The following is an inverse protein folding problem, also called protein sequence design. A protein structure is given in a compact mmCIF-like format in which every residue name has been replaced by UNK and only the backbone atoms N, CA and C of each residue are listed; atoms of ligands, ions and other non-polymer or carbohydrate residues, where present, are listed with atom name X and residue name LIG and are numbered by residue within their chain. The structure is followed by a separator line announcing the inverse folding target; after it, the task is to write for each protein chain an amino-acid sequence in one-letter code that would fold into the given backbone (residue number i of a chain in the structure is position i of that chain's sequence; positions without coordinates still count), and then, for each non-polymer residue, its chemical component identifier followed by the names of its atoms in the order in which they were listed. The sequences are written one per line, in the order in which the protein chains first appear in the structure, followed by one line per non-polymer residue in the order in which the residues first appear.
data_IF_763101167912
#
_entry.id   IF_763101167912
#
_cell.length_a   1.000
_cell.length_b   1.000
_cell.length_c   1.000
_cell.angle_alpha   90.00
_cell.angle_beta   90.00
_cell.angle_gamma   90.00
#
_symmetry.space_group_name_H-M   'P 1'
#
loop_
_entity.id
_entity.type
_entity.pdbx_description
1 polymer ?
#
# COMPACT_ATOMS: atom_id res chain seq x y z
N UNK A 1 -43.56 -30.94 59.74
CA UNK A 1 -41.87 -31.24 59.50
C UNK A 1 -42.19 -30.28 57.83
N UNK A 2 -41.82 -29.43 57.02
CA UNK A 2 -41.32 -28.85 56.42
C UNK A 2 -40.08 -28.49 55.91
N UNK A 3 -39.64 -28.96 55.17
CA UNK A 3 -37.99 -28.50 54.44
C UNK A 3 -38.37 -27.01 53.87
N UNK A 4 -36.86 -26.14 54.15
CA UNK A 4 -36.79 -25.15 53.49
C UNK A 4 -36.44 -25.49 51.96
N UNK A 5 -36.73 -24.54 50.83
CA UNK A 5 -35.62 -24.37 49.53
C UNK A 5 -34.36 -23.40 50.04
N UNK A 6 -33.19 -24.43 49.09
CA UNK A 6 -32.44 -23.14 49.63
C UNK A 6 -31.64 -22.47 48.20
N UNK A 7 -31.51 -21.47 48.97
CA UNK A 7 -30.82 -20.10 48.53
C UNK A 7 -30.57 -20.04 46.69
N UNK A 8 -30.56 -19.37 46.60
CA UNK A 8 -30.06 -18.73 44.96
C UNK A 8 -28.75 -17.92 44.98
N UNK A 9 -27.89 -18.04 44.59
CA UNK A 9 -26.48 -17.29 44.67
C UNK A 9 -26.48 -16.47 43.84
N UNK A 10 -26.52 -15.32 43.81
CA UNK A 10 -26.36 -14.34 42.80
C UNK A 10 -25.08 -14.32 41.72
N UNK A 11 -25.11 -14.49 40.84
CA UNK A 11 -24.35 -14.24 39.68
C UNK A 11 -22.84 -13.05 39.49
N UNK A 12 -22.04 -13.30 39.41
CA UNK A 12 -21.46 -12.21 39.68
C UNK A 12 -21.31 -11.15 38.01
N UNK A 13 -21.89 -9.76 38.19
CA UNK A 13 -22.46 -9.36 37.09
C UNK A 13 -20.99 -8.80 35.81
N UNK A 14 -21.18 -9.24 34.66
CA UNK A 14 -20.65 -8.70 33.93
C UNK A 14 -19.84 -7.27 33.76
N UNK A 15 -18.41 -7.24 34.24
CA UNK A 15 -17.87 -6.29 33.69
C UNK A 15 -18.62 -5.09 32.83
N UNK A 16 -18.97 -4.16 32.88
CA UNK A 16 -19.25 -2.81 32.41
C UNK A 16 -18.27 -2.42 31.60
N UNK A 17 -18.81 -2.30 29.80
CA UNK A 17 -17.76 -1.79 29.07
C UNK A 17 -17.64 -0.08 29.03
N UNK A 18 -16.63 0.45 29.73
CA UNK A 18 -15.79 2.06 30.13
C UNK A 18 -16.75 2.50 28.58
N UNK A 19 -18.12 3.80 28.73
CA UNK A 19 -18.50 4.28 27.24
C UNK A 19 -16.32 4.52 26.25
N UNK A 20 -16.75 4.41 25.25
CA UNK A 20 -14.99 4.60 24.25
C UNK A 20 -15.16 6.18 24.30
N UNK A 21 -14.05 6.25 24.80
CA UNK A 21 -13.35 7.86 24.85
C UNK A 21 -13.36 8.68 23.24
N UNK A 22 -14.57 9.80 23.62
CA UNK A 22 -14.04 10.71 22.56
C UNK A 22 -12.55 10.86 21.69
N UNK A 23 -13.25 10.91 20.27
CA UNK A 23 -12.00 11.70 19.12
C UNK A 23 -11.35 12.94 20.03
N UNK A 24 -10.32 13.47 20.01
CA UNK A 24 -9.27 14.80 20.42
C UNK A 24 -9.60 15.66 19.15
N UNK A 25 -10.10 15.23 18.06
CA UNK A 25 -10.27 16.15 17.16
C UNK A 25 -11.82 15.36 16.40
N UNK A 26 -12.59 16.37 16.04
CA UNK A 26 -14.25 15.78 15.37
C UNK A 26 -13.92 15.33 14.19
N UNK A 27 -12.87 16.06 13.53
CA UNK A 27 -12.69 15.17 11.68
C UNK A 27 -10.73 15.70 11.37
N UNK A 28 -10.77 15.22 11.01
CA UNK A 28 -9.71 15.40 10.11
C UNK A 28 -9.15 16.72 9.52
N UNK A 29 -10.08 17.36 9.08
CA UNK A 29 -9.66 18.81 9.08
C UNK A 29 -9.03 19.56 9.89
N UNK A 30 -10.09 19.00 11.32
CA UNK A 30 -9.96 19.94 12.50
C UNK A 30 -8.69 19.67 13.03
N UNK A 31 -7.99 18.46 12.83
CA UNK A 31 -7.08 17.53 13.16
C UNK A 31 -5.51 18.27 12.60
N UNK A 32 -5.81 18.61 10.90
CA UNK A 32 -4.85 18.83 10.21
C UNK A 32 -4.50 20.30 10.72
N UNK A 33 -5.26 21.16 10.76
CA UNK A 33 -5.43 22.69 11.12
C UNK A 33 -4.91 22.69 12.39
N UNK A 34 -4.95 22.47 13.64
CA UNK A 34 -5.15 22.43 14.38
C UNK A 34 -4.00 21.95 15.29
N UNK A 35 -3.67 20.83 15.09
CA UNK A 35 -2.24 19.86 15.20
C UNK A 35 -1.19 20.00 14.31
N UNK A 36 -1.63 19.17 13.20
CA UNK A 36 -0.54 18.23 12.10
C UNK A 36 -0.05 19.71 11.59
N UNK A 37 -0.13 20.69 11.05
CA UNK A 37 0.68 21.84 10.52
C UNK A 37 1.07 22.85 11.49
N UNK A 38 0.79 23.03 12.86
CA UNK A 38 0.99 23.51 13.73
C UNK A 38 2.51 22.98 14.15
N UNK A 39 2.73 21.17 13.98
CA UNK A 39 3.44 20.34 14.41
C UNK A 39 4.46 20.42 13.39
N UNK A 40 4.59 20.76 11.95
CA UNK A 40 5.39 20.73 10.76
C UNK A 40 5.99 22.14 10.55
N UNK A 41 7.39 21.53 11.12
CA UNK A 41 8.05 22.95 11.32
C UNK A 41 9.47 22.61 10.21
N UNK A 42 9.40 22.54 8.74
CA UNK A 42 10.22 22.73 7.87
C UNK A 42 10.41 23.65 6.76
N UNK A 43 11.86 23.47 6.04
CA UNK A 43 12.38 24.54 5.09
C UNK A 43 11.52 23.75 4.01
N UNK A 44 10.87 25.39 3.19
CA UNK A 44 9.98 24.77 1.83
C UNK A 44 10.92 25.99 1.47
N UNK A 45 11.85 24.66 0.74
CA UNK A 45 12.58 25.29 -1.05
C UNK A 45 11.80 25.10 -2.23
N UNK A 46 10.53 25.53 -2.45
CA UNK A 46 9.66 25.49 -3.90
C UNK A 46 10.80 25.23 -5.34
N UNK A 47 11.79 24.66 -5.08
CA UNK A 47 12.73 24.96 -6.60
C UNK A 47 12.40 23.33 -7.20
N UNK A 48 11.45 22.48 -6.86
CA UNK A 48 11.27 21.64 -8.11
C UNK A 48 12.03 20.65 -8.13
N UNK A 49 12.91 19.78 -7.23
CA UNK A 49 14.33 19.30 -7.18
C UNK A 49 14.24 18.54 -6.05
N UNK A 50 14.85 17.28 -6.07
CA UNK A 50 15.08 16.04 -5.33
C UNK A 50 15.48 16.99 -3.93
N UNK A 51 14.95 16.35 -2.27
CA UNK A 51 15.71 16.64 -1.56
C UNK A 51 14.87 18.40 -1.22
N UNK A 52 14.00 18.77 -1.52
CA UNK A 52 13.51 19.86 -0.94
C UNK A 52 11.98 19.76 -1.21
N UNK A 53 10.81 20.78 -0.06
CA UNK A 53 9.84 20.71 0.01
C UNK A 53 9.22 21.91 -0.63
N UNK A 54 7.71 21.43 -1.00
CA UNK A 54 6.44 22.15 -1.08
C UNK A 54 5.26 22.25 -0.42
N UNK A 55 4.48 23.24 -0.34
CA UNK A 55 3.24 23.04 0.47
C UNK A 55 2.40 24.03 -0.35
N UNK A 56 1.07 23.68 -0.75
CA UNK A 56 -0.12 24.03 -1.08
C UNK A 56 -1.01 24.32 0.19
N UNK A 57 -1.22 25.95 0.23
CA UNK A 57 -2.37 25.97 1.08
C UNK A 57 -3.47 25.52 0.80
N UNK A 58 -4.30 25.31 -0.55
CA UNK A 58 -5.14 24.50 -0.39
C UNK A 58 -5.45 23.17 -0.60
N UNK A 59 -4.40 22.36 0.28
CA UNK A 59 -4.32 21.25 0.52
C UNK A 59 -5.34 20.27 0.01
N UNK A 60 -6.23 20.55 0.43
CA UNK A 60 -7.86 19.80 0.33
C UNK A 60 -8.54 19.72 -0.96
N UNK A 61 -7.61 20.05 -2.34
CA UNK A 61 -8.07 19.95 -3.73
C UNK A 61 -7.20 19.18 -3.92
N UNK A 62 -5.70 18.47 -3.44
CA UNK A 62 -5.49 16.95 -3.39
C UNK A 62 -5.95 16.06 -2.99
N UNK A 63 -6.46 15.40 -3.54
CA UNK A 63 -6.86 13.68 -3.19
C UNK A 63 -6.13 13.09 -2.40
N UNK A 64 -5.06 12.89 -3.31
CA UNK A 64 -3.57 12.27 -2.38
C UNK A 64 -3.19 12.58 -1.09
N UNK A 65 -3.53 14.29 -1.22
CA UNK A 65 -2.81 14.62 -0.07
C UNK A 65 -4.06 14.63 1.10
N UNK A 66 -5.35 14.94 0.87
CA UNK A 66 -6.77 14.35 1.27
C UNK A 66 -6.73 13.23 2.36
N UNK A 67 -6.54 12.42 1.55
CA UNK A 67 -6.93 10.88 1.95
C UNK A 67 -5.56 10.53 3.10
N UNK A 68 -4.44 11.23 2.90
CA UNK A 68 -3.52 10.64 3.49
C UNK A 68 -3.77 10.87 5.24
N UNK A 69 -3.85 12.55 5.27
CA UNK A 69 -4.62 13.40 6.26
C UNK A 69 -5.25 12.66 6.82
N UNK A 70 -6.31 12.43 6.48
CA UNK A 70 -7.64 11.28 7.32
C UNK A 70 -7.07 10.30 7.72
N UNK A 71 -5.94 9.75 7.17
CA UNK A 71 -5.48 8.29 7.89
C UNK A 71 -4.79 8.40 8.68
N UNK A 72 -3.70 9.78 8.99
CA UNK A 72 -2.98 9.64 9.74
C UNK A 72 -3.65 10.49 10.82
N UNK A 73 -5.29 11.08 10.88
CA UNK A 73 -5.74 11.41 11.80
C UNK A 73 -6.29 10.05 12.76
N UNK A 74 -6.65 8.71 11.85
CA UNK A 74 -7.15 7.95 12.32
C UNK A 74 -6.27 7.16 13.11
N UNK A 75 -4.46 7.23 12.74
CA UNK A 75 -3.75 6.82 13.12
C UNK A 75 -3.31 7.46 14.55
N UNK A 76 -3.45 8.99 14.52
CA UNK A 76 -3.71 9.54 15.43
C UNK A 76 -4.15 8.92 16.86
N UNK A 77 -5.47 9.18 16.29
CA UNK A 77 -6.89 8.73 17.67
C UNK A 77 -6.13 7.38 18.04
N UNK A 78 -6.08 6.64 17.18
CA UNK A 78 -5.63 5.66 17.46
C UNK A 78 -4.35 5.30 18.85
N UNK A 79 -3.25 6.03 18.38
CA UNK A 79 -2.08 6.47 19.03
C UNK A 79 -2.03 6.90 20.32
N UNK A 80 -3.25 8.04 20.73
CA UNK A 80 -3.34 8.60 21.71
C UNK A 80 -4.61 7.21 22.14
N UNK A 81 -4.76 6.60 21.69
CA UNK A 81 -6.27 5.75 23.08
C UNK A 81 -5.15 4.57 23.53
N UNK A 82 -3.54 4.15 22.69
CA UNK A 82 -2.97 2.99 23.45
C UNK A 82 -2.51 3.74 24.56
N UNK A 83 -2.23 2.48 25.40
CA UNK A 83 -1.92 2.52 26.81
C UNK A 83 -0.01 2.14 26.68
N UNK A 84 0.95 2.15 25.11
CA UNK A 84 1.88 1.99 25.13
C UNK A 84 2.49 3.17 25.30
N UNK A 85 3.74 3.31 26.59
CA UNK A 85 4.50 4.84 26.18
C UNK A 85 4.90 5.17 24.91
N UNK A 86 5.26 4.23 24.29
CA UNK A 86 6.21 4.49 23.22
C UNK A 86 5.04 4.34 21.57
N UNK A 87 3.76 4.66 21.54
CA UNK A 87 2.83 5.19 20.65
C UNK A 87 3.17 6.34 20.26
N UNK A 88 3.21 7.33 21.00
CA UNK A 88 3.40 8.77 20.25
C UNK A 88 4.65 8.37 19.52
N UNK A 89 5.60 8.59 19.77
CA UNK A 89 6.56 7.98 18.95
C UNK A 89 6.98 7.13 17.51
N UNK A 90 6.37 6.01 17.83
CA UNK A 90 5.98 5.43 16.93
C UNK A 90 5.25 6.03 15.34
N UNK A 91 3.72 6.99 15.96
CA UNK A 91 3.34 7.13 15.55
C UNK A 91 4.19 8.52 14.60
N UNK A 92 4.91 9.37 15.16
CA UNK A 92 5.74 9.95 14.39
C UNK A 92 6.10 9.44 13.32
N UNK A 93 7.35 8.66 13.54
CA UNK A 93 8.29 7.84 13.10
C UNK A 93 7.86 7.18 11.41
N UNK A 94 6.69 6.77 12.19
CA UNK A 94 5.91 5.37 11.09
C UNK A 94 4.78 6.10 10.48
N UNK A 95 4.38 6.89 10.35
CA UNK A 95 3.24 7.30 10.20
C UNK A 95 3.40 9.16 10.23
N UNK A 96 3.39 10.12 10.62
CA UNK A 96 3.43 11.51 10.39
C UNK A 96 4.91 11.19 9.21
N UNK A 97 6.43 11.22 9.87
CA UNK A 97 7.50 11.52 8.34
C UNK A 97 7.07 10.58 7.42
N UNK A 98 6.96 9.59 7.52
CA UNK A 98 6.42 8.49 5.95
C UNK A 98 5.60 9.36 5.04
N UNK A 99 4.19 9.56 5.55
CA UNK A 99 3.29 10.61 4.64
C UNK A 99 4.06 11.97 4.12
N UNK A 100 4.34 12.89 5.20
CA UNK A 100 5.13 13.80 5.03
C UNK A 100 5.86 13.87 4.16
N UNK A 101 6.74 13.08 4.14
CA UNK A 101 7.84 12.77 2.87
C UNK A 101 7.22 12.67 1.51
N UNK A 102 6.41 11.85 1.61
CA UNK A 102 5.20 11.93 0.35
C UNK A 102 4.79 13.33 -0.31
N UNK A 103 3.97 13.60 0.67
CA UNK A 103 3.39 14.87 0.74
C UNK A 103 3.87 15.96 0.47
N UNK A 104 5.16 16.80 0.50
CA UNK A 104 5.80 17.47 0.84
C UNK A 104 7.35 17.48 -0.53
N UNK A 105 7.01 16.31 -0.63
CA UNK A 105 8.30 16.46 -2.35
C UNK A 105 7.92 17.03 -3.54
N UNK A 106 8.84 17.95 -3.29
CA UNK A 106 8.61 18.96 -4.14
C UNK A 106 8.82 18.60 -5.72
N UNK A 107 10.30 17.42 -5.62
CA UNK A 107 10.21 16.69 -7.18
C UNK A 107 9.68 16.33 -7.85
N UNK A 108 8.91 15.00 -7.03
CA UNK A 108 7.76 14.19 -7.61
C UNK A 108 6.33 13.63 -7.01
N UNK A 109 6.30 14.63 -5.60
CA UNK A 109 5.15 14.48 -4.77
C UNK A 109 3.96 15.34 -5.82
N UNK A 110 2.60 15.07 -4.79
CA UNK A 110 1.86 15.44 -5.60
C UNK A 110 1.15 16.88 -5.08
N UNK A 111 1.79 17.73 -4.70
CA UNK A 111 2.25 18.97 -4.59
C UNK A 111 3.46 19.74 -5.61
N UNK A 112 3.82 18.81 -6.51
CA UNK A 112 5.52 19.56 -7.08
C UNK A 112 5.36 20.92 -7.75
N UNK A 113 3.75 21.08 -8.49
CA UNK A 113 3.77 22.16 -9.02
C UNK A 113 2.74 23.24 -8.27
N UNK A 114 2.95 23.30 -6.70
CA UNK A 114 2.36 24.48 -6.11
C UNK A 114 3.36 25.12 -5.38
N UNK A 115 2.95 26.07 -4.84
CA UNK A 115 3.96 26.89 -4.03
C UNK A 115 3.01 27.69 -3.37
N UNK A 116 3.55 28.09 -2.04
CA UNK A 116 2.64 28.56 -0.71
C UNK A 116 1.99 29.82 -1.02
N UNK A 117 2.02 30.24 -2.53
CA UNK A 117 1.08 31.50 -2.88
C UNK A 117 0.24 30.68 -4.05
N UNK A 118 0.88 29.80 -5.06
CA UNK A 118 -0.18 29.41 -6.30
C UNK A 118 -0.60 27.90 -6.16
N UNK A 119 -2.10 27.62 -6.51
CA UNK A 119 -2.02 26.45 -6.44
C UNK A 119 -2.00 25.90 -7.88
N UNK A 120 -1.97 24.68 -8.15
CA UNK A 120 -2.34 23.94 -9.72
C UNK A 120 -2.39 22.89 -9.36
N UNK A 121 -3.63 22.28 -10.15
CA UNK A 121 -3.94 21.03 -10.18
C UNK A 121 -3.06 20.42 -10.99
N UNK A 122 -3.21 18.92 -9.86
CA UNK A 122 -1.98 17.92 -10.69
C UNK A 122 -3.10 16.63 -11.10
N UNK A 123 -2.56 16.42 -12.28
CA UNK A 123 -3.65 15.02 -12.81
C UNK A 123 -3.58 13.51 -11.90
N UNK A 124 -4.46 12.74 -11.78
CA UNK A 124 -3.71 11.61 -10.38
C UNK A 124 -3.35 10.87 -12.00
N UNK A 125 -2.65 9.74 -12.06
CA UNK A 125 -2.34 9.15 -12.77
C UNK A 125 -3.58 8.21 -13.55
N UNK A 126 -3.49 7.97 -14.67
CA UNK A 126 -4.43 7.37 -15.76
C UNK A 126 -3.85 6.05 -16.03
N UNK A 127 -5.24 5.19 -16.61
CA UNK A 127 -5.02 4.06 -17.29
C UNK A 127 -5.63 4.07 -18.78
N UNK A 128 -5.38 3.33 -19.46
CA UNK A 128 -6.25 2.69 -20.81
C UNK A 128 -7.12 1.13 -19.92
N UNK A 129 -8.43 1.67 -20.72
CA UNK A 129 -8.91 0.45 -20.34
C UNK A 129 -8.55 -0.79 -20.47
N UNK A 130 -8.96 -1.84 -19.25
CA UNK A 130 -8.00 -3.05 -19.29
C UNK A 130 -9.13 -3.99 -20.50
N UNK A 131 -8.56 -4.36 -21.37
CA UNK A 131 -9.27 -5.21 -22.36
C UNK A 131 -9.80 -6.77 -22.02
N UNK A 132 -11.15 -6.65 -22.45
CA UNK A 132 -12.20 -7.80 -21.95
C UNK A 132 -11.42 -8.85 -21.95
N UNK A 133 -11.70 -9.90 -21.23
CA UNK A 133 -10.93 -10.93 -20.90
C UNK A 133 -9.71 -11.10 -20.61
N UNK A 134 -9.34 -9.94 -20.58
CA UNK A 134 -7.54 -9.89 -20.11
C UNK A 134 -6.70 -10.64 -19.08
N UNK A 135 -8.13 -10.48 -17.95
CA UNK A 135 -7.83 -11.74 -16.62
C UNK A 135 -8.37 -12.63 -16.54
N UNK A 136 -9.11 -13.24 -18.00
CA UNK A 136 -10.03 -14.29 -17.97
C UNK A 136 -11.18 -14.10 -17.09
N UNK A 137 -11.82 -14.94 -17.48
CA UNK A 137 -13.92 -14.74 -16.54
C UNK A 137 -13.05 -13.80 -15.04
N UNK A 138 -13.37 -12.68 -14.97
CA UNK A 138 -13.46 -11.87 -14.48
C UNK A 138 -14.68 -12.35 -13.08
N UNK A 139 -15.77 -13.10 -13.03
CA UNK A 139 -16.46 -13.72 -12.59
C UNK A 139 -16.13 -14.48 -11.70
N UNK A 140 -15.48 -15.31 -11.70
CA UNK A 140 -15.06 -16.82 -10.59
C UNK A 140 -14.34 -16.28 -10.05
N UNK A 141 -14.63 -16.14 -8.28
CA UNK A 141 -13.62 -16.73 -6.88
C UNK A 141 -13.50 -17.93 -7.62
N UNK A 142 -11.45 -18.11 -7.92
CA UNK A 142 -11.04 -18.89 -7.81
C UNK A 142 -10.92 -19.87 -6.46
N UNK A 143 -11.49 -20.55 -6.47
CA UNK A 143 -11.61 -21.92 -5.03
C UNK A 143 -11.51 -21.53 -3.62
N UNK A 144 -12.82 -20.83 -3.10
CA UNK A 144 -12.94 -21.36 -2.08
C UNK A 144 -13.13 -22.53 -1.73
N UNK A 145 -12.83 -22.98 -1.24
CA UNK A 145 -12.56 -24.14 -0.70
C UNK A 145 -14.04 -24.25 0.18
N UNK A 146 -14.89 -25.20 -0.48
CA UNK A 146 -16.45 -24.83 0.87
C UNK A 146 -15.69 -25.18 2.21
N UNK A 147 -15.33 -24.20 2.88
CA UNK A 147 -15.24 -23.67 4.52
C UNK A 147 -15.57 -22.91 5.17
N UNK A 148 -16.64 -22.53 5.62
CA UNK A 148 -17.30 -21.85 6.45
C UNK A 148 -17.83 -20.27 5.92
N UNK A 149 -18.86 -19.86 5.38
CA UNK A 149 -19.45 -18.92 5.38
C UNK A 149 -18.84 -17.48 6.25
N UNK A 150 -17.88 -17.16 6.19
CA UNK A 150 -17.02 -15.93 6.94
C UNK A 150 -18.06 -14.85 7.27
N UNK A 151 -18.68 -14.74 8.13
CA UNK A 151 -19.44 -13.34 8.91
C UNK A 151 -18.50 -11.56 8.64
N UNK A 152 -17.94 -12.13 7.39
CA UNK A 152 -17.21 -10.92 7.19
C UNK A 152 -18.52 -9.56 6.38
N UNK A 153 -18.12 -8.58 6.09
CA UNK A 153 -18.02 -7.57 4.93
C UNK A 153 -18.05 -7.48 3.74
N UNK A 154 -18.19 -7.55 2.74
CA UNK A 154 -18.42 -8.48 1.59
C UNK A 154 -16.87 -6.72 1.11
N UNK A 155 -16.70 -7.03 0.20
CA UNK A 155 -15.51 -6.68 -0.56
C UNK A 155 -15.72 -5.11 -0.87
N UNK A 156 -15.27 -4.28 -1.20
CA UNK A 156 -15.59 -2.87 -1.79
C UNK A 156 -15.58 -3.01 -3.24
N UNK A 157 -14.69 -3.74 -3.40
CA UNK A 157 -13.70 -3.59 -5.06
C UNK A 157 -13.97 -5.17 -5.31
N UNK A 158 -15.08 -5.73 -6.70
CA UNK A 158 -15.15 -7.30 -6.88
C UNK A 158 -13.59 -7.56 -7.54
N UNK A 159 -13.15 -6.53 -8.36
CA UNK A 159 -11.53 -6.65 -8.67
C UNK A 159 -10.79 -5.93 -8.29
N UNK A 160 -9.50 -6.28 -8.77
CA UNK A 160 -8.21 -5.37 -8.19
C UNK A 160 -8.26 -4.31 -9.64
N UNK A 161 -8.82 -4.61 -10.40
CA UNK A 161 -8.79 -3.78 -12.09
C UNK A 161 -10.03 -2.12 -11.18
N UNK A 162 -11.04 -2.62 -10.43
CA UNK A 162 -11.98 -1.41 -10.25
C UNK A 162 -11.38 -1.07 -8.82
N UNK A 163 -10.70 -1.76 -8.18
CA UNK A 163 -10.04 -0.96 -6.84
C UNK A 163 -8.73 0.15 -7.58
N UNK A 164 -7.81 -0.25 -9.07
CA UNK A 164 -7.19 0.49 -9.36
C UNK A 164 -7.81 2.02 -9.74
N UNK A 165 -8.91 1.46 -11.15
CA UNK A 165 -9.18 2.37 -11.63
C UNK A 165 -9.90 3.65 -10.82
N UNK A 166 -11.23 3.39 -9.93
CA UNK A 166 -11.18 3.98 -8.70
C UNK A 166 -11.14 4.58 -7.36
N UNK A 167 -10.16 4.09 -6.85
CA UNK A 167 -9.28 4.01 -5.75
C UNK A 167 -8.10 4.44 -6.08
N UNK A 168 -7.45 3.59 -6.25
CA UNK A 168 -5.53 3.99 -5.91
C UNK A 168 -5.38 4.73 -6.83
N UNK A 169 -5.56 4.97 -8.26
CA UNK A 169 -4.85 5.63 -9.26
C UNK A 169 -5.43 6.95 -8.85
N UNK A 170 -6.67 7.63 -8.87
CA UNK A 170 -7.46 8.54 -8.45
C UNK A 170 -6.81 9.37 -7.12
N UNK A 171 -6.00 8.20 -5.87
CA UNK A 171 -5.06 9.09 -4.59
C UNK A 171 -3.71 9.07 -5.02
N UNK A 172 -3.11 8.72 -6.37
CA UNK A 172 -1.90 8.65 -6.79
C UNK A 172 -1.94 9.89 -7.59
N UNK A 173 -1.13 11.42 -7.55
CA UNK A 173 -0.48 11.86 -8.39
C UNK A 173 0.72 12.53 -7.87
N UNK A 174 2.07 12.38 -9.25
CA UNK A 174 2.77 12.53 -9.16
C UNK A 174 3.59 13.34 -10.16
N UNK A 175 4.98 13.58 -10.52
CA UNK A 175 5.32 13.97 -11.58
C UNK A 175 6.08 13.01 -11.94
N UNK A 176 5.42 13.18 -13.76
CA UNK A 176 5.72 11.81 -14.69
C UNK A 176 6.93 12.81 -15.60
N UNK A 177 8.29 12.61 -15.47
CA UNK A 177 9.16 12.85 -16.49
C UNK A 177 9.57 12.38 -17.08
N UNK A 178 8.96 11.04 -17.12
CA UNK A 178 9.54 9.98 -18.69
C UNK A 178 11.16 9.68 -19.06
N UNK A 179 12.29 9.91 -18.22
CA UNK A 179 13.39 10.28 -19.07
C UNK A 179 14.16 9.23 -18.69
N UNK A 180 14.24 8.01 -18.36
CA UNK A 180 14.94 7.04 -17.91
C UNK A 180 16.29 7.25 -17.03
N UNK A 181 15.52 8.05 -16.14
CA UNK A 181 16.66 8.76 -14.96
C UNK A 181 16.46 8.51 -13.46
N UNK A 182 17.45 8.34 -12.59
CA UNK A 182 17.30 8.00 -11.12
C UNK A 182 16.52 8.79 -10.47
N UNK A 183 15.87 8.66 -9.43
CA UNK A 183 15.20 10.39 -8.99
C UNK A 183 13.72 11.05 -9.84
N UNK A 184 13.59 9.97 -10.89
CA UNK A 184 12.46 10.44 -11.80
C UNK A 184 11.74 9.35 -11.99
N UNK A 185 10.59 9.89 -12.19
CA UNK A 185 9.15 8.91 -12.24
C UNK A 185 8.88 8.76 -13.74
N UNK A 186 7.94 7.32 -14.18
CA UNK A 186 7.34 7.10 -15.74
C UNK A 186 6.10 6.23 -15.31
N UNK A 187 5.30 6.11 -16.03
CA UNK A 187 4.06 5.83 -15.86
C UNK A 187 4.20 4.90 -17.37
N UNK A 188 2.78 3.49 -17.60
CA UNK A 188 2.07 3.39 -18.36
C UNK A 188 0.59 3.05 -18.37
N UNK A 189 -0.26 4.13 -19.21
CA UNK A 189 -1.46 3.67 -19.06
C UNK A 189 -2.32 2.14 -19.02
N UNK A 190 -1.13 1.24 -20.42
CA UNK A 190 -1.38 -0.32 -19.81
C UNK A 190 -0.68 -0.82 -19.01
N UNK A 191 -0.65 -0.31 -18.00
CA UNK A 191 -0.10 -0.95 -16.43
C UNK A 191 -0.79 -2.42 -16.29
N UNK A 192 -1.62 -3.02 -17.39
CA UNK A 192 -2.23 -4.27 -16.88
C UNK A 192 -1.40 -5.02 -17.97
N UNK A 193 -0.27 -4.43 -18.73
CA UNK A 193 0.62 -5.74 -20.02
C UNK A 193 1.70 -5.75 -18.81
N UNK A 194 2.01 -5.19 -17.71
CA UNK A 194 2.75 -5.64 -17.01
C UNK A 194 3.04 -6.10 -15.76
N UNK A 195 2.89 -7.65 -15.90
CA UNK A 195 2.78 -8.97 -14.93
C UNK A 195 2.51 -8.54 -13.92
N UNK A 196 4.09 -8.02 -13.43
CA UNK A 196 4.69 -7.46 -12.02
C UNK A 196 4.08 -6.26 -11.33
N UNK A 197 3.47 -5.13 -11.97
CA UNK A 197 2.43 -4.46 -11.75
C UNK A 197 1.39 -4.51 -11.51
N UNK A 198 0.36 -5.82 -12.58
CA UNK A 198 -0.55 -6.42 -12.03
C UNK A 198 -0.52 -7.09 -10.78
N UNK A 199 0.37 -7.95 -10.72
CA UNK A 199 0.17 -8.79 -9.27
C UNK A 199 0.45 -8.25 -7.79
N UNK A 200 1.28 -6.82 -8.11
CA UNK A 200 1.43 -6.21 -6.79
C UNK A 200 -0.11 -4.87 -6.75
N UNK A 201 -0.77 -4.62 -7.74
CA UNK A 201 -2.05 -4.13 -7.44
C UNK A 201 -3.14 -5.54 -6.70
N UNK A 202 -2.82 -6.55 -7.77
CA UNK A 202 -4.20 -7.32 -6.78
C UNK A 202 -3.89 -7.24 -5.38
N UNK A 203 -3.05 -7.63 -5.11
CA UNK A 203 -1.99 -7.63 -3.20
C UNK A 203 -1.95 -6.26 -2.54
N UNK A 204 -2.09 -5.09 -2.84
CA UNK A 204 -2.68 -3.90 -2.40
C UNK A 204 -4.02 -3.66 -2.38
N UNK A 205 -5.12 -4.47 -3.12
CA UNK A 205 -6.18 -4.17 -2.91
C UNK A 205 -6.94 -5.24 -1.88
N UNK A 206 -6.01 -6.24 -1.85
CA UNK A 206 -6.36 -7.48 -0.55
C UNK A 206 -6.05 -6.75 1.06
N UNK A 207 -4.60 -6.21 0.79
CA UNK A 207 -4.39 -5.13 1.72
C UNK A 207 -5.39 -4.31 2.12
N UNK A 208 -6.13 -3.20 1.04
CA UNK A 208 -7.11 -2.46 1.49
C UNK A 208 -8.15 -3.00 2.12
N UNK A 209 -8.64 -4.00 1.50
CA UNK A 209 -10.46 -4.57 1.81
C UNK A 209 -9.43 -5.11 3.04
N UNK A 210 -8.35 -5.45 3.91
CA UNK A 210 -8.65 -5.90 4.76
C UNK A 210 -8.26 -4.52 5.87
N UNK A 211 -7.62 -3.42 5.48
CA UNK A 211 -7.31 -2.47 6.17
C UNK A 211 -9.12 -1.40 6.31
N UNK A 212 -9.46 -1.59 5.17
CA UNK A 212 -11.46 -1.05 5.44
C UNK A 212 -11.95 -1.30 6.37
N UNK A 213 -11.97 -2.81 6.89
CA UNK A 213 -12.87 -3.66 7.99
C UNK A 213 -12.07 -4.05 8.86
N UNK A 214 -10.66 -3.05 9.76
CA UNK A 214 -10.14 -3.51 10.48
C UNK A 214 -10.51 -2.32 11.77
N UNK A 215 -10.57 -3.06 12.70
CA UNK A 215 -10.85 -2.48 14.14
C UNK A 215 -9.19 -1.76 14.24
N UNK A 216 -8.60 -1.93 13.97
CA UNK A 216 -7.10 -1.21 14.32
C UNK A 216 -7.42 0.34 13.30
N UNK A 217 -7.46 1.39 14.18
CA UNK A 217 -6.87 2.94 13.36
C UNK A 217 -5.48 3.22 12.81
N UNK A 218 -4.30 2.67 12.83
CA UNK A 218 -3.82 2.55 12.04
C UNK A 218 -3.89 2.25 10.57
N UNK A 219 -4.51 1.16 10.35
CA UNK A 219 -4.36 -0.05 9.32
C UNK A 219 -4.98 0.65 8.01
N UNK A 220 -5.51 1.87 7.43
CA UNK A 220 -5.35 2.58 6.55
C UNK A 220 -4.12 3.44 6.76
N UNK A 221 -3.45 3.84 7.87
CA UNK A 221 -2.37 4.92 7.03
C UNK A 221 -0.91 3.20 6.69
N UNK A 222 -0.95 2.35 7.77
CA UNK A 222 -0.42 1.51 7.23
C UNK A 222 -0.28 0.87 5.65
N UNK A 223 -1.26 0.79 5.14
CA UNK A 223 -1.81 0.37 4.16
C UNK A 223 -0.85 1.47 2.83
N UNK A 224 -1.09 2.50 3.09
CA UNK A 224 0.10 3.82 2.64
C UNK A 224 1.76 3.21 2.70
N UNK A 225 1.92 3.89 3.81
CA UNK A 225 3.25 3.76 4.48
C UNK A 225 3.79 2.13 3.83
N UNK A 226 3.48 1.01 4.37
CA UNK A 226 3.86 -0.27 4.14
C UNK A 226 3.59 -0.97 2.87
N UNK A 227 2.73 -0.49 2.19
CA UNK A 227 2.37 -1.46 0.71
C UNK A 227 2.08 -0.35 -0.50
N UNK A 228 1.45 0.54 -0.39
CA UNK A 228 0.86 1.67 -1.44
C UNK A 228 2.38 2.31 -1.65
N UNK A 229 3.23 3.24 -0.74
CA UNK A 229 4.25 3.40 -1.19
C UNK A 229 5.55 2.86 -1.84
N UNK A 230 5.72 2.10 -1.10
CA UNK A 230 6.86 1.37 -1.17
C UNK A 230 6.41 0.53 -2.86
N UNK A 231 5.74 -0.21 -2.89
CA UNK A 231 5.09 -1.00 -4.67
C UNK A 231 5.15 0.31 -4.99
N UNK A 232 4.48 1.38 -5.15
CA UNK A 232 4.48 2.71 -6.16
C UNK A 232 5.92 2.88 -6.63
N UNK A 233 6.89 2.89 -5.39
CA UNK A 233 8.66 3.59 -5.53
C UNK A 233 9.00 2.69 -6.53
N UNK A 234 8.66 1.47 -6.75
CA UNK A 234 9.51 0.12 -7.14
C UNK A 234 8.42 0.73 -8.73
N UNK A 235 7.57 0.78 -8.51
CA UNK A 235 6.70 0.42 -10.31
C UNK A 235 7.19 2.00 -10.93
N UNK A 236 6.95 3.31 -10.19
CA UNK A 236 6.98 4.28 -11.18
C UNK A 236 8.76 4.55 -11.40
N UNK A 237 9.52 3.71 -10.68
CA UNK A 237 11.32 4.34 -11.06
C UNK A 237 11.52 4.19 -12.51
N UNK A 238 12.03 5.69 -13.04
CA UNK A 238 12.00 5.46 -14.49
C UNK A 238 13.20 4.92 -14.88
N UNK A 239 14.40 4.51 -14.03
CA UNK A 239 15.43 4.25 -14.65
C UNK A 239 15.75 2.82 -14.23
N UNK A 240 14.83 2.16 -13.32
CA UNK A 240 14.91 0.49 -12.74
C UNK A 240 13.49 -0.19 -12.88
N UNK A 241 12.48 1.01 -12.67
CA UNK A 241 11.05 -0.12 -12.76
C UNK A 241 10.41 -0.54 -13.53
N UNK A 242 9.86 -1.53 -13.49
CA UNK A 242 9.06 -2.58 -14.33
C UNK A 242 8.47 -1.58 -15.80
N UNK A 243 8.17 -0.33 -15.58
CA UNK A 243 7.42 0.39 -16.64
C UNK A 243 8.72 1.24 -17.32
N UNK A 244 10.16 1.59 -16.59
CA UNK A 244 11.13 2.16 -16.99
C UNK A 244 10.91 2.27 -18.52
N UNK A 245 10.75 1.39 -19.45
CA UNK A 245 11.07 1.76 -20.91
C UNK A 245 9.68 2.21 -21.50
N UNK A 246 8.83 2.27 -20.49
CA UNK A 246 7.24 3.06 -21.04
C UNK A 246 7.60 4.66 -20.74
N UNK A 247 6.22 5.23 -21.68
CA UNK A 247 5.67 7.10 -21.38
C UNK A 247 4.62 6.60 -21.41
N UNK A 248 3.61 7.94 -20.71
CA UNK A 248 2.11 7.32 -20.60
C UNK A 248 1.23 7.34 -22.21
N UNK A 249 2.25 7.63 -22.83
CA UNK A 249 1.57 7.71 -24.07
C UNK A 249 2.45 6.63 -25.19
N UNK A 250 3.34 5.95 -24.57
CA UNK A 250 4.25 4.44 -25.32
C UNK A 250 4.36 3.59 -24.65
N UNK A 251 3.54 2.33 -24.80
CA UNK A 251 3.66 0.91 -24.10
C UNK A 251 5.16 0.49 -24.51
N UNK A 252 5.80 -0.51 -24.01
CA UNK A 252 7.19 -1.06 -24.29
C UNK A 252 6.76 -2.19 -23.43
N UNK A 253 6.59 -3.68 -24.58
CA UNK A 253 6.28 -5.03 -23.68
C UNK A 253 8.03 -5.34 -22.95
N UNK A 254 7.50 -5.83 -21.56
CA UNK A 254 8.94 -5.84 -20.98
C UNK A 254 9.09 -7.75 -21.19
N UNK A 255 9.99 -8.13 -21.74
CA UNK A 255 9.88 -9.64 -21.40
C UNK A 255 10.84 -9.70 -20.25
N UNK A 256 9.92 -10.88 -19.18
CA UNK A 256 10.42 -11.34 -17.64
C UNK A 256 12.18 -11.54 -17.88
N UNK A 257 12.50 -11.83 -17.01
CA UNK A 257 13.64 -12.48 -16.71
C UNK A 257 14.07 -13.63 -17.55
N UNK A 258 15.15 -13.62 -18.47
CA UNK A 258 15.11 -14.89 -18.86
C UNK A 258 15.92 -16.10 -18.06
N UNK A 259 15.45 -16.91 -18.41
CA UNK A 259 15.96 -18.36 -17.59
C UNK A 259 16.10 -19.34 -18.55
N UNK A 260 17.04 -20.32 -18.34
CA UNK A 260 17.37 -21.83 -19.10
C UNK A 260 16.46 -23.26 -17.75
N UNK A 261 16.61 -23.76 -19.14
CA UNK A 261 15.93 -25.02 -18.13
C UNK A 261 16.43 -25.30 -16.73
N UNK A 262 15.86 -25.58 -15.93
CA UNK A 262 16.43 -25.85 -14.66
C UNK A 262 17.06 -27.47 -15.04
N UNK A 263 18.43 -27.73 -15.07
CA UNK A 263 18.76 -29.24 -15.48
C UNK A 263 18.37 -30.28 -14.38
N UNK A 264 18.20 -31.03 -14.99
CA UNK A 264 17.73 -32.81 -14.45
C UNK A 264 18.21 -33.22 -13.25
N UNK A 265 17.61 -33.18 -12.53
CA UNK A 265 18.72 -32.91 -10.60
C UNK A 265 18.71 -32.32 -10.08
N UNK A 266 18.78 -31.20 -10.64
CA UNK A 266 19.19 -29.38 -9.89
C UNK A 266 18.69 -29.27 -8.37
N UNK A 267 17.67 -29.78 -8.39
CA UNK A 267 16.85 -29.47 -7.01
C UNK A 267 15.98 -30.78 -6.19
N UNK A 268 17.00 -31.91 -6.64
CA UNK A 268 16.78 -33.79 -6.13
C UNK A 268 16.68 -34.42 -7.30
N UNK A 269 17.16 -35.83 -7.16
CA UNK A 269 17.12 -36.57 -8.24
C UNK A 269 15.71 -36.43 -8.60
N UNK A 270 15.17 -36.96 -9.89
CA UNK A 270 13.58 -37.51 -10.07
C UNK A 270 13.24 -38.29 -9.01
N UNK A 271 11.87 -37.85 -8.13
CA UNK A 271 11.24 -38.40 -7.23
C UNK A 271 11.38 -37.91 -6.15
N UNK A 272 12.62 -37.02 -5.76
CA UNK A 272 12.58 -36.76 -4.34
C UNK A 272 12.17 -35.11 -4.30
N UNK A 273 11.38 -34.98 -3.18
CA UNK A 273 11.01 -33.11 -3.03
C UNK A 273 12.63 -32.81 -2.03
N UNK A 274 13.20 -31.97 -2.78
CA UNK A 274 14.07 -31.32 -1.83
C UNK A 274 13.01 -30.35 -0.98
N UNK A 275 13.36 -30.31 0.79
CA UNK A 275 12.80 -28.97 1.32
C UNK A 275 13.25 -27.99 1.14
N UNK A 276 12.03 -27.15 0.83
CA UNK A 276 12.73 -25.26 0.69
C UNK A 276 13.72 -25.32 1.61
N UNK A 277 13.57 -25.07 2.74
CA UNK A 277 14.58 -25.12 3.67
C UNK A 277 15.98 -25.70 3.47
N UNK A 278 15.87 -26.53 2.54
CA UNK A 278 17.23 -27.39 2.36
C UNK A 278 18.11 -26.81 0.89
N UNK A 279 17.45 -25.87 0.02
CA UNK A 279 17.34 -25.71 -1.32
C UNK A 279 18.75 -24.22 -1.27
N UNK A 280 18.96 -23.77 0.29
CA UNK A 280 20.02 -23.27 0.57
C UNK A 280 21.48 -23.72 0.31
N UNK A 281 21.43 -25.01 1.21
CA UNK A 281 22.51 -26.20 0.56
C UNK A 281 22.22 -27.28 -0.58
N UNK A 282 22.01 -26.34 -1.80
CA UNK A 282 21.81 -27.28 -2.71
C UNK A 282 23.13 -27.97 -3.34
N UNK A 283 23.06 -28.66 -4.37
CA UNK A 283 24.38 -29.74 -4.15
C UNK A 283 25.52 -28.35 -4.53
N UNK A 284 26.59 -28.55 -3.89
CA UNK A 284 27.47 -28.06 -4.32
C UNK A 284 28.25 -28.47 -5.86
N UNK A 285 28.03 -26.51 -6.44
CA UNK A 285 28.14 -26.83 -7.85
C UNK A 285 29.60 -27.10 -8.44
N UNK A 286 30.62 -27.06 -7.56
CA UNK A 286 31.81 -27.85 -7.69
C UNK A 286 31.75 -29.43 -7.68
N UNK A 287 30.80 -29.65 -7.67
CA UNK A 287 30.62 -31.15 -7.78
C UNK A 287 30.07 -31.73 -9.50
N UNK A 288 29.33 -30.73 -9.75
CA UNK A 288 28.56 -30.38 -11.01
C UNK A 288 29.62 -30.68 -12.42
N UNK A 289 30.83 -31.27 -12.19
CA UNK A 289 32.18 -31.36 -13.50
C UNK A 289 31.97 -32.68 -13.44
N UNK A 290 31.14 -33.22 -14.40
CA UNK A 290 31.83 -34.06 -15.62
C UNK A 290 30.23 -34.31 -16.20
N UNK A 291 29.82 -33.80 -16.95
CA UNK A 291 28.88 -34.07 -18.12
C UNK A 291 29.05 -33.59 -19.66
N UNK A 292 30.31 -34.01 -19.79
CA UNK A 292 30.12 -33.01 -21.26
C UNK A 292 29.61 -34.30 -22.58
N UNK A 293 29.34 -33.61 -23.98
CA UNK A 293 28.38 -34.81 -24.55
C UNK A 293 29.30 -35.48 -25.00
N UNK A 294 28.90 -36.53 -25.16
CA UNK A 294 30.09 -37.76 -26.41
C UNK A 294 28.55 -37.23 -27.63
#
# INVERSE_FOLDING_TARGET
MTTPSAGATPQPGGAAKNPPKPPAYPDFVTFAEKWLFPFQTVRLAEANREQTYTWCPQWWRHRPVAVRIAALHNAFEASRRSRSGGAISTFLLSHIDAHMRIILDAANGPLHRCTRTKHIALQSLSADPVPAGWFGDMRRPANLSDGEGGKGKPPRFAHYTDFVDQWLLPVTAVRIAANHREGQYTWCRQWWAHHGVAVRFAAMRAVFEAARVAEDGTAMSTLFVSHIDPHMRVILDAAQGPLHRCTPDRHVPQPGLPSDSVPTGWFGTGGSSSPIDELGFGPDFRLLRNSGPL
#
